data_IF_110438719416
#
_entry.id   IF_110438719416
#
_cell.length_a   1.000
_cell.length_b   1.000
_cell.length_c   1.000
_cell.angle_alpha   90.00
_cell.angle_beta   90.00
_cell.angle_gamma   90.00
#
_symmetry.space_group_name_H-M   'P 1'
#
loop_
_entity.id
_entity.type
_entity.pdbx_description
1 polymer ?
#
# COMPACT_ATOMS: atom_id res chain seq x y z
N UNK A 1 -8.25 -20.93 15.65
CA UNK A 1 -6.84 -20.10 15.81
C UNK A 1 -5.89 -20.60 14.19
N UNK A 2 -5.60 -19.78 13.52
CA UNK A 2 -5.26 -19.64 12.44
C UNK A 2 -3.78 -18.37 12.08
N UNK A 3 -2.51 -18.76 12.40
CA UNK A 3 -1.28 -18.06 12.09
C UNK A 3 -0.97 -18.03 10.56
N UNK A 4 -0.82 -16.74 9.90
CA UNK A 4 -0.28 -16.08 9.00
C UNK A 4 0.75 -15.49 9.11
N UNK A 5 2.19 -16.31 9.01
CA UNK A 5 3.40 -15.21 8.60
C UNK A 5 3.64 -15.06 7.02
N UNK A 6 4.01 -14.16 7.14
CA UNK A 6 4.42 -13.19 5.31
C UNK A 6 5.94 -13.25 5.05
N UNK A 7 6.47 -12.66 5.73
CA UNK A 7 7.65 -12.23 5.77
C UNK A 7 8.52 -13.73 5.41
N UNK A 8 8.11 -14.92 6.54
CA UNK A 8 8.69 -16.49 6.57
C UNK A 8 8.34 -17.36 5.40
N UNK A 9 7.38 -16.94 4.95
CA UNK A 9 7.03 -17.75 3.89
C UNK A 9 7.25 -17.89 2.04
N UNK A 10 8.07 -18.21 2.08
CA UNK A 10 8.73 -18.29 0.56
C UNK A 10 7.46 -18.09 -0.45
N UNK A 11 6.71 -19.66 -0.78
CA UNK A 11 5.49 -20.12 -1.18
C UNK A 11 4.71 -18.37 -1.57
N UNK A 12 4.59 -17.83 -0.54
CA UNK A 12 3.42 -16.71 -0.66
C UNK A 12 4.62 -15.63 -0.97
N UNK A 13 5.45 -15.26 -0.86
CA UNK A 13 6.44 -14.50 -1.86
C UNK A 13 6.56 -14.45 -3.14
N UNK A 14 6.59 -15.68 -3.59
CA UNK A 14 6.74 -15.86 -4.75
C UNK A 14 5.04 -15.59 -5.56
N UNK A 15 4.10 -15.80 -5.41
CA UNK A 15 2.89 -15.58 -5.11
C UNK A 15 2.70 -13.86 -5.52
N UNK A 16 2.93 -13.57 -4.39
CA UNK A 16 2.80 -11.73 -4.43
C UNK A 16 3.82 -11.23 -5.62
N UNK A 17 4.91 -11.65 -5.77
CA UNK A 17 5.47 -11.23 -7.07
C UNK A 17 4.67 -11.31 -8.78
N UNK A 18 4.37 -12.44 -7.94
CA UNK A 18 3.45 -12.78 -9.59
C UNK A 18 2.01 -11.99 -9.60
N UNK A 19 1.23 -11.64 -8.33
CA UNK A 19 0.18 -11.20 -8.45
C UNK A 19 0.75 -9.41 -8.55
N UNK A 20 2.11 -8.99 -8.22
CA UNK A 20 2.01 -7.62 -8.61
C UNK A 20 2.42 -7.61 -9.74
N UNK A 21 2.79 -8.33 -10.93
CA UNK A 21 2.77 -8.30 -12.57
C UNK A 21 1.76 -8.41 -13.06
N UNK A 22 0.45 -8.59 -12.40
CA UNK A 22 -0.81 -8.74 -12.90
C UNK A 22 -1.55 -7.34 -12.46
N UNK A 23 -0.70 -6.59 -10.91
CA UNK A 23 -1.68 -5.28 -10.70
C UNK A 23 -0.70 -4.41 -10.97
N UNK A 24 0.71 -3.99 -11.36
CA UNK A 24 1.30 -3.34 -12.36
C UNK A 24 0.63 -3.18 -13.60
N UNK A 25 0.13 -4.46 -14.23
CA UNK A 25 -0.32 -4.39 -15.58
C UNK A 25 -1.54 -3.85 -15.81
N UNK A 26 -2.70 -3.87 -14.68
CA UNK A 26 -4.40 -4.02 -14.69
C UNK A 26 -3.89 -2.42 -14.20
N UNK A 27 -3.68 -1.87 -13.40
CA UNK A 27 -3.20 -0.60 -12.82
C UNK A 27 -3.32 0.39 -13.83
N UNK A 28 -2.10 -0.28 -14.30
CA UNK A 28 -0.64 1.01 -15.21
C UNK A 28 -1.79 0.75 -16.23
N UNK A 29 -2.41 0.12 -17.24
CA UNK A 29 -3.37 0.45 -18.11
C UNK A 29 -4.58 1.29 -17.62
N UNK A 30 -5.12 1.45 -16.28
CA UNK A 30 -6.43 2.25 -15.57
C UNK A 30 -5.47 3.89 -15.98
N UNK A 31 -4.21 2.99 -15.47
CA UNK A 31 -3.79 4.95 -14.99
C UNK A 31 -3.15 5.36 -16.49
N UNK A 32 -2.44 4.33 -17.30
CA UNK A 32 -2.54 5.00 -18.75
C UNK A 32 -3.36 5.91 -19.54
N UNK A 33 -5.18 5.20 -19.60
CA UNK A 33 -6.07 5.50 -19.98
C UNK A 33 -6.57 7.31 -18.92
N UNK A 34 -6.49 7.19 -17.58
CA UNK A 34 -6.69 8.28 -17.09
C UNK A 34 -5.22 9.66 -16.92
N UNK A 35 -4.18 9.35 -17.11
CA UNK A 35 -2.97 10.53 -18.15
C UNK A 35 -3.68 10.94 -19.30
N UNK A 36 -3.82 10.30 -20.47
CA UNK A 36 -4.23 10.17 -21.59
C UNK A 36 -5.48 11.18 -21.67
N UNK A 37 -6.50 11.66 -20.75
CA UNK A 37 -7.39 11.46 -20.54
C UNK A 37 -7.59 13.75 -20.12
N UNK A 38 -6.53 13.93 -19.48
CA UNK A 38 -5.59 15.10 -19.14
C UNK A 38 -4.72 15.73 -20.17
N UNK A 39 -4.69 17.34 -20.20
CA UNK A 39 -4.07 18.16 -20.39
C UNK A 39 -2.96 18.54 -19.82
N UNK A 40 -2.74 18.11 -18.64
CA UNK A 40 -1.35 18.48 -18.30
C UNK A 40 -0.28 17.59 -18.70
N UNK A 41 1.16 19.06 -17.87
CA UNK A 41 2.21 18.44 -19.15
C UNK A 41 2.64 17.57 -18.28
N UNK A 42 3.56 16.88 -19.63
CA UNK A 42 3.73 15.19 -19.30
C UNK A 42 4.97 15.60 -18.31
N UNK A 43 5.95 16.35 -18.04
CA UNK A 43 7.34 16.40 -17.44
C UNK A 43 7.44 17.91 -16.97
N UNK A 44 8.00 18.52 -16.33
CA UNK A 44 8.60 19.81 -16.04
C UNK A 44 9.81 20.27 -16.76
N UNK A 45 9.89 21.21 -17.58
CA UNK A 45 11.25 21.54 -18.00
C UNK A 45 12.69 21.32 -17.72
N UNK A 46 12.90 21.89 -16.32
CA UNK A 46 14.07 21.19 -15.93
C UNK A 46 13.97 19.99 -15.95
N UNK A 47 15.30 19.46 -16.33
CA UNK A 47 16.00 17.72 -16.31
C UNK A 47 16.35 17.36 -15.36
N UNK A 48 17.15 18.40 -14.45
CA UNK A 48 17.83 18.19 -12.78
C UNK A 48 16.74 18.05 -11.57
N UNK A 49 15.76 19.05 -12.44
CA UNK A 49 14.55 19.70 -11.51
C UNK A 49 13.35 17.51 -11.62
N UNK A 50 13.30 17.69 -12.35
CA UNK A 50 12.53 16.12 -13.07
C UNK A 50 12.97 15.15 -11.64
N UNK A 51 14.48 14.99 -12.07
CA UNK A 51 15.47 13.56 -11.41
C UNK A 51 15.19 14.24 -9.80
N UNK A 52 15.65 14.81 -9.83
CA UNK A 52 15.30 15.35 -7.86
C UNK A 52 14.01 15.22 -7.73
N UNK A 53 12.83 15.73 -8.19
CA UNK A 53 11.69 15.57 -7.78
C UNK A 53 11.47 13.56 -7.92
N UNK A 54 11.48 13.26 -8.70
CA UNK A 54 11.66 11.92 -9.16
C UNK A 54 12.03 11.15 -7.85
N UNK A 55 13.48 11.40 -7.22
CA UNK A 55 14.32 10.60 -5.91
C UNK A 55 13.07 11.12 -4.82
N UNK A 56 12.64 12.16 -4.84
CA UNK A 56 11.55 12.60 -3.62
C UNK A 56 10.57 12.17 -3.71
N UNK A 57 9.60 11.79 -4.38
CA UNK A 57 8.65 10.99 -4.70
C UNK A 57 8.54 9.90 -4.65
N UNK A 58 9.60 9.31 -5.06
CA UNK A 58 9.76 7.94 -4.95
C UNK A 58 10.02 7.31 -2.92
N UNK A 59 10.86 8.20 -2.48
CA UNK A 59 10.73 8.04 -0.69
C UNK A 59 9.44 8.26 -0.43
N UNK A 60 8.99 9.50 -0.68
CA UNK A 60 8.01 10.32 0.23
C UNK A 60 6.90 9.79 -0.09
N UNK A 61 6.43 8.94 -1.57
CA UNK A 61 4.72 7.67 -1.51
C UNK A 61 5.68 6.28 -0.52
N UNK A 62 6.23 5.42 -0.36
CA UNK A 62 6.44 4.97 0.35
C UNK A 62 6.73 4.99 2.01
N UNK A 63 7.01 6.17 2.50
CA UNK A 63 7.15 6.45 3.54
C UNK A 63 5.80 7.06 4.24
N UNK A 64 5.14 7.45 2.97
CA UNK A 64 3.76 8.12 3.63
C UNK A 64 2.97 6.84 3.72
N UNK A 65 2.84 5.39 2.76
CA UNK A 65 2.38 4.69 2.36
C UNK A 65 2.05 3.62 4.01
N UNK A 66 3.63 3.49 4.54
CA UNK A 66 3.66 3.05 5.91
C UNK A 66 3.34 3.73 7.37
N UNK A 67 3.27 5.06 7.14
CA UNK A 67 2.12 6.14 8.19
C UNK A 67 0.77 6.23 7.99
N UNK A 68 0.56 6.00 6.84
CA UNK A 68 -1.19 6.29 6.80
C UNK A 68 -1.41 4.40 7.29
N UNK A 69 -0.56 3.00 7.42
CA UNK A 69 -0.76 2.21 7.83
C UNK A 69 -0.67 2.33 9.42
N UNK A 70 0.34 3.01 10.24
CA UNK A 70 0.31 3.27 11.54
C UNK A 70 -0.21 4.05 11.82
N UNK A 71 -1.22 5.27 11.05
CA UNK A 71 -2.08 5.80 11.70
C UNK A 71 -3.13 5.11 11.96
N UNK A 72 -3.55 4.49 11.02
CA UNK A 72 -5.29 3.35 11.52
C UNK A 72 -4.71 2.68 12.36
N UNK A 73 -3.75 2.22 12.87
CA UNK A 73 -3.28 0.67 13.57
C UNK A 73 -3.56 1.13 14.57
N UNK A 74 -2.88 2.72 14.60
CA UNK A 74 -2.86 3.81 16.41
C UNK A 74 -4.40 4.12 16.72
N UNK A 75 -5.25 3.90 15.75
CA UNK A 75 -6.24 4.24 16.04
C UNK A 75 -7.23 3.27 16.27
N UNK A 76 -7.29 2.15 16.00
CA UNK A 76 -7.40 0.85 16.14
C UNK A 76 -7.69 0.03 17.23
N UNK A 77 -6.03 0.41 17.62
CA UNK A 77 -5.36 -0.32 18.86
C UNK A 77 -4.34 0.58 19.40
N UNK A 78 -4.92 1.60 20.09
CA UNK A 78 -4.21 2.82 20.61
C UNK A 78 -3.32 3.01 21.84
N UNK A 79 -3.52 1.34 22.82
CA UNK A 79 -2.45 0.84 23.97
C UNK A 79 -1.19 0.66 23.15
N UNK A 80 -1.45 -0.04 21.93
CA UNK A 80 0.26 -1.04 21.35
C UNK A 80 1.06 0.36 20.71
N UNK A 81 2.39 -0.30 20.41
CA UNK A 81 3.49 0.55 19.85
C UNK A 81 3.23 0.35 18.57
N UNK A 82 3.44 1.29 17.22
CA UNK A 82 3.88 0.75 16.14
C UNK A 82 4.73 0.83 15.68
N UNK A 83 5.34 -0.68 14.89
CA UNK A 83 6.75 -0.48 15.14
C UNK A 83 7.03 -0.91 12.94
N UNK A 84 7.95 0.07 12.59
CA UNK A 84 8.48 -0.41 11.34
C UNK A 84 9.70 -1.13 11.25
N UNK A 85 9.77 -1.52 10.00
CA UNK A 85 10.99 -2.37 10.10
C UNK A 85 10.84 -2.86 8.81
N UNK A 86 12.11 -3.61 8.07
CA UNK A 86 12.34 -3.81 6.83
C UNK A 86 12.71 -5.35 7.06
N UNK A 87 12.28 -6.38 6.17
CA UNK A 87 12.04 -7.54 5.86
C UNK A 87 12.05 -8.21 4.50
N UNK A 88 13.22 -9.01 3.78
CA UNK A 88 13.16 -9.55 2.71
C UNK A 88 12.31 -8.94 1.26
N UNK A 89 12.75 -7.55 1.01
CA UNK A 89 12.27 -6.77 0.52
C UNK A 89 10.78 -5.83 0.69
N UNK A 90 10.66 -6.13 1.87
CA UNK A 90 9.28 -5.04 2.70
C UNK A 90 9.39 -4.39 3.25
N UNK A 91 9.19 -3.24 3.21
CA UNK A 91 9.05 -2.23 4.68
C UNK A 91 7.77 -2.87 4.98
N UNK A 92 7.43 -2.76 6.33
CA UNK A 92 6.49 -3.29 7.00
C UNK A 92 6.05 -2.07 8.41
N UNK A 93 4.97 -2.05 8.35
CA UNK A 93 4.31 -1.42 9.36
C UNK A 93 3.28 -2.42 10.48
N UNK A 94 4.07 -2.55 11.68
CA UNK A 94 3.40 -3.82 12.73
C UNK A 94 3.23 -3.47 13.78
N UNK A 95 2.18 -3.96 14.77
CA UNK A 95 1.57 -3.28 15.98
C UNK A 95 1.47 -4.53 17.21
N UNK A 96 3.07 -5.13 17.54
CA UNK A 96 2.70 -6.60 17.59
C UNK A 96 1.85 -7.12 19.03
N UNK A 97 1.11 -7.38 19.30
CA UNK A 97 -0.08 -7.57 20.34
C UNK A 97 -1.08 -7.01 19.90
N UNK A 98 -1.04 -5.96 18.92
CA UNK A 98 -2.50 -5.16 18.55
C UNK A 98 -3.75 -6.20 18.01
N UNK A 99 -4.85 -6.07 18.68
CA UNK A 99 -6.19 -6.79 18.41
C UNK A 99 -6.99 -6.20 17.84
N UNK A 100 -7.38 -6.21 16.63
CA UNK A 100 -8.88 -5.77 15.99
C UNK A 100 -9.08 -6.88 15.76
N UNK A 101 -10.85 -6.38 14.91
CA UNK A 101 -11.69 -6.75 13.91
C UNK A 101 -11.28 -7.51 12.70
N UNK A 102 -12.25 -7.85 12.11
CA UNK A 102 -11.49 -7.93 10.17
C UNK A 102 -11.83 -6.53 9.62
N UNK A 103 -12.99 -6.41 9.97
CA UNK A 103 -13.45 -4.56 9.66
C UNK A 103 -12.05 -4.25 9.99
N UNK A 104 -11.99 -3.69 10.64
CA UNK A 104 -10.89 -2.71 11.25
C UNK A 104 -9.85 -3.07 10.83
N UNK A 105 -8.75 -4.29 10.74
CA UNK A 105 -7.79 -4.30 10.15
C UNK A 105 -7.99 -4.26 8.86
N UNK A 106 -8.98 -4.78 7.66
CA UNK A 106 -9.39 -4.14 6.25
C UNK A 106 -9.17 -2.76 6.44
N UNK A 107 -9.72 -2.02 6.66
CA UNK A 107 -9.50 -0.81 7.06
C UNK A 107 -8.21 -0.50 6.96
N UNK A 108 -7.73 -0.77 7.74
CA UNK A 108 -6.35 -0.53 7.48
C UNK A 108 -5.08 -0.76 7.01
N UNK A 109 -5.74 -1.89 6.21
CA UNK A 109 -4.57 -2.47 5.02
C UNK A 109 -5.01 -1.70 3.65
N UNK A 110 -6.26 -1.68 3.49
CA UNK A 110 -7.06 -0.55 2.55
C UNK A 110 -6.63 0.88 1.89
N UNK A 111 -6.15 1.45 3.72
CA UNK A 111 -6.61 2.59 3.45
C UNK A 111 -5.20 3.51 2.98
N UNK A 112 -4.11 3.14 2.74
CA UNK A 112 -2.73 3.83 1.94
C UNK A 112 -3.04 3.42 0.64
N UNK A 113 -3.42 2.35 -0.22
CA UNK A 113 -3.89 2.07 -1.30
C UNK A 113 -5.28 3.42 -1.68
N UNK A 114 -6.14 3.61 -0.88
CA UNK A 114 -7.24 4.45 -1.74
C UNK A 114 -6.70 5.98 -0.90
N UNK A 115 -5.91 6.56 0.03
CA UNK A 115 -5.37 8.07 -0.20
C UNK A 115 -4.61 8.51 -0.56
N UNK A 116 -3.41 7.52 -0.90
CA UNK A 116 -2.26 7.97 -2.01
C UNK A 116 -3.11 8.05 -3.01
N UNK A 117 -3.31 7.01 -3.78
CA UNK A 117 -4.12 6.89 -5.68
C UNK A 117 -4.81 7.91 -5.54
N UNK A 118 -5.22 8.31 -4.68
CA UNK A 118 -6.69 9.41 -4.68
C UNK A 118 -6.09 10.78 -4.46
N UNK A 119 -5.32 10.88 -4.08
CA UNK A 119 -4.21 12.49 -4.31
C UNK A 119 -3.42 12.46 -5.27
N UNK A 120 -2.69 11.26 -5.87
CA UNK A 120 -2.15 11.01 -7.14
C UNK A 120 -3.35 11.35 -8.49
N UNK A 121 -4.30 10.91 -8.30
CA UNK A 121 -5.46 11.06 -9.06
C UNK A 121 -5.91 12.92 -9.13
N UNK A 122 -6.13 13.29 -7.72
CA UNK A 122 -6.54 14.89 -7.92
C UNK A 122 -5.24 15.77 -8.33
N UNK A 123 -4.17 15.28 -8.05
CA UNK A 123 -2.95 16.42 -8.58
C UNK A 123 -2.55 16.20 -10.00
N UNK A 124 -2.88 15.01 -10.89
CA UNK A 124 -3.16 14.76 -11.91
C UNK A 124 -3.92 15.42 -12.76
N UNK A 125 -5.19 15.75 -12.18
CA UNK A 125 -6.63 16.92 -12.52
C UNK A 125 -6.71 17.89 -12.33
N UNK A 126 -5.63 18.34 -11.46
CA UNK A 126 -5.32 19.87 -11.22
C UNK A 126 -3.94 20.52 -11.87
N UNK A 127 -3.40 19.17 -12.98
CA UNK A 127 -2.45 19.82 -13.35
C UNK A 127 -0.93 20.33 -12.68
N UNK A 128 -1.09 19.98 -11.33
CA UNK A 128 -0.30 19.75 -10.37
C UNK A 128 1.34 18.66 -10.72
N UNK A 129 0.73 17.22 -10.61
CA UNK A 129 1.40 16.57 -10.89
C UNK A 129 1.45 16.26 -12.31
N UNK A 130 3.17 16.37 -12.96
CA UNK A 130 2.83 16.02 -14.64
C UNK A 130 2.24 14.76 -14.47
N UNK A 131 1.83 14.18 -15.94
CA UNK A 131 1.36 12.68 -16.55
C UNK A 131 2.32 12.03 -16.23
N UNK A 132 3.75 12.35 -16.47
CA UNK A 132 4.82 10.80 -16.50
C UNK A 132 4.91 10.49 -14.95
N UNK A 133 4.95 11.27 -14.07
CA UNK A 133 5.08 11.20 -12.71
C UNK A 133 3.72 10.74 -12.40
N UNK A 134 3.07 11.13 -12.56
CA UNK A 134 1.50 10.52 -11.92
C UNK A 134 1.51 8.83 -12.57
N UNK A 135 1.94 8.49 -13.70
CA UNK A 135 1.86 7.19 -14.09
C UNK A 135 2.82 6.15 -13.65
N UNK A 136 3.92 6.63 -13.78
CA UNK A 136 4.93 5.70 -12.93
C UNK A 136 4.65 5.66 -11.30
N UNK A 137 4.30 6.49 -10.91
CA UNK A 137 4.25 6.70 -9.40
C UNK A 137 2.60 6.05 -8.49
N UNK A 138 1.91 6.25 -9.71
CA UNK A 138 0.43 5.40 -9.12
C UNK A 138 0.88 4.00 -9.65
N UNK A 139 1.05 3.42 -10.63
CA UNK A 139 1.21 2.18 -11.23
C UNK A 139 2.10 1.59 -9.96
N UNK A 140 3.37 2.06 -9.73
CA UNK A 140 4.21 1.57 -8.84
C UNK A 140 3.47 1.45 -7.59
N UNK A 141 2.88 2.50 -6.75
CA UNK A 141 2.64 2.44 -5.48
C UNK A 141 1.25 1.21 -5.37
N UNK A 142 -0.03 1.44 -6.63
CA UNK A 142 -0.81 0.31 -6.83
C UNK A 142 -0.34 -0.80 -6.71
N UNK A 143 0.95 -1.36 -7.75
CA UNK A 143 1.16 -2.76 -7.86
C UNK A 143 2.34 -3.00 -6.42
N UNK A 144 3.00 -2.08 -6.10
CA UNK A 144 3.39 -2.67 -4.58
C UNK A 144 2.51 -2.95 -3.52
N UNK A 145 0.98 -2.79 -3.51
CA UNK A 145 -0.15 -2.72 -2.57
C UNK A 145 -0.50 -4.57 -2.66
N UNK A 146 0.58 -5.07 -3.32
CA UNK A 146 -0.30 -6.55 -2.89
C UNK A 146 -0.61 -7.02 -1.67
N UNK A 147 0.71 -7.07 -0.52
CA UNK A 147 0.14 -7.39 0.27
C UNK A 147 -1.04 -6.94 1.07
N UNK A 148 -1.31 -5.70 0.43
CA UNK A 148 -2.86 -4.71 1.21
C UNK A 148 -3.74 -5.96 0.76
N UNK A 149 -3.74 -5.68 -0.24
CA UNK A 149 -5.10 -6.50 -1.38
C UNK A 149 -5.04 -7.89 -0.90
N UNK A 150 -4.02 -8.81 -0.39
CA UNK A 150 -4.13 -10.15 -0.07
C UNK A 150 -4.71 -9.89 1.63
N UNK A 151 -4.49 -9.15 2.59
CA UNK A 151 -4.99 -8.82 3.83
C UNK A 151 -6.07 -8.51 4.06
N UNK A 152 -6.83 -7.48 3.13
CA UNK A 152 -8.30 -7.39 2.46
C UNK A 152 -9.35 -8.32 2.02
N UNK A 153 -8.41 -9.17 1.31
CA UNK A 153 -9.38 -10.61 0.50
C UNK A 153 -9.53 -11.55 1.95
N UNK A 154 -8.16 -11.68 2.42
CA UNK A 154 -8.16 -12.25 3.27
C UNK A 154 -9.40 -11.86 4.89
N UNK A 155 -9.18 -10.85 4.86
CA UNK A 155 -10.68 -10.28 6.16
C UNK A 155 -11.38 -10.18 5.59
N UNK A 156 -12.30 -10.40 4.13
CA UNK A 156 -13.76 -10.25 3.95
C UNK A 156 -13.91 -11.65 4.05
N UNK A 157 -13.14 -12.40 4.14
CA UNK A 157 -13.17 -14.01 4.47
C UNK A 157 -13.35 -14.84 5.75
N UNK A 158 -12.75 -13.78 6.48
CA UNK A 158 -12.54 -14.00 7.68
C UNK A 158 -14.14 -13.72 8.61
N UNK A 159 -14.55 -14.76 9.70
CA UNK A 159 -16.06 -14.60 10.33
C UNK A 159 -15.76 -13.02 10.74
N UNK A 160 -17.52 -12.55 10.80
CA UNK A 160 -16.86 -11.36 11.55
C UNK A 160 -16.84 -10.70 12.90
N UNK A 161 -17.32 -12.00 14.19
CA UNK A 161 -17.04 -12.28 15.09
C UNK A 161 -15.71 -12.76 15.39
N UNK A 162 -14.46 -12.80 14.58
CA UNK A 162 -13.15 -13.52 14.32
C UNK A 162 -12.48 -12.12 15.21
N UNK A 163 -11.25 -12.56 16.39
CA UNK A 163 -10.06 -11.55 16.62
C UNK A 163 -9.04 -10.91 15.99
N UNK A 164 -8.59 -10.38 15.03
CA UNK A 164 -6.82 -10.74 15.01
C UNK A 164 -6.02 -10.21 15.34
N UNK A 165 -5.20 -10.89 15.85
CA UNK A 165 -3.80 -10.04 16.79
C UNK A 165 -2.79 -9.98 15.33
N UNK A 166 -1.71 -8.58 15.30
CA UNK A 166 -0.76 -9.08 14.83
C UNK A 166 0.25 -9.21 15.52
N UNK A 167 1.09 -9.77 14.77
CA UNK A 167 2.82 -10.65 14.43
C UNK A 167 3.57 -9.43 14.21
N UNK A 168 4.88 -9.52 15.04
CA UNK A 168 6.29 -9.02 14.10
C UNK A 168 6.42 -9.65 12.32
N UNK A 169 5.67 -10.95 12.23
CA UNK A 169 5.90 -11.53 11.15
C UNK A 169 4.32 -11.52 10.05
N UNK A 170 3.40 -10.74 10.45
CA UNK A 170 1.99 -11.46 9.99
C UNK A 170 0.59 -10.87 10.89
N UNK A 171 0.12 -12.37 11.30
CA UNK A 171 -1.05 -12.02 11.89
C UNK A 171 -1.79 -13.24 12.54
N UNK A 172 -2.75 -13.32 13.72
CA UNK A 172 -3.13 -14.71 14.36
C UNK A 172 -4.65 -14.42 14.01
N UNK A 173 -5.31 -15.29 13.55
CA UNK A 173 -6.84 -15.37 13.33
C UNK A 173 -7.40 -15.83 14.31
N UNK A 174 -8.21 -15.31 15.47
CA UNK A 174 -8.72 -16.31 16.06
C UNK A 174 -10.46 -16.59 15.94
N UNK A 175 -10.84 -17.52 16.19
CA UNK A 175 -12.39 -17.58 15.64
C UNK A 175 -13.14 -18.34 16.78
#
# INVERSE_FOLDING_TARGET
>A
MQRIDILDNPKLMKQFSRYMILLFTGFGIIFWIMERSTNTAYIYHSFIGNIVLFLILYFLIFTIHECIHGIFFKIFSPRHKVHFGYSSGMIYCAIPGGQFTPMTFLISAIAPFIIITMILIITLYLGVLPKFFFLIFATLHAGSCVGDFYWVLKMIQTPKNSEIETTDKGIIIYE
#
